data_IF_447489963108
#
_entry.id   IF_447489963108
#
_cell.length_a   1.000
_cell.length_b   1.000
_cell.length_c   1.000
_cell.angle_alpha   90.00
_cell.angle_beta   90.00
_cell.angle_gamma   90.00
#
_symmetry.space_group_name_H-M   'P 1'
#
loop_
_entity.id
_entity.type
_entity.pdbx_description
1 polymer ?
#
# COMPACT_ATOMS: atom_id res chain seq x y z
N UNK A 1 26.97 -16.24 19.00
CA UNK A 1 27.37 -15.57 17.97
C UNK A 1 26.69 -16.87 16.75
N UNK A 2 25.51 -16.23 16.35
CA UNK A 2 25.32 -16.40 15.06
C UNK A 2 26.34 -17.10 14.09
N UNK A 3 26.41 -18.12 13.58
CA UNK A 3 27.21 -18.01 12.10
C UNK A 3 26.42 -17.55 11.14
N UNK A 4 26.47 -15.82 10.51
CA UNK A 4 26.36 -15.37 9.55
C UNK A 4 26.73 -16.22 8.48
N UNK A 5 26.02 -17.21 8.04
CA UNK A 5 25.49 -18.37 6.56
C UNK A 5 25.55 -17.55 5.53
N UNK A 6 27.01 -16.86 4.96
CA UNK A 6 26.88 -16.44 3.69
C UNK A 6 25.62 -16.91 2.57
N UNK A 7 25.17 -18.08 2.97
CA UNK A 7 24.02 -18.75 2.03
C UNK A 7 23.47 -18.24 1.74
N UNK A 8 22.42 -17.48 3.57
CA UNK A 8 21.00 -17.04 3.38
C UNK A 8 21.24 -16.31 2.74
N UNK A 9 21.88 -15.08 2.15
CA UNK A 9 21.91 -13.92 2.15
C UNK A 9 22.00 -13.89 0.81
N UNK A 10 22.47 -14.99 -0.47
CA UNK A 10 22.15 -14.84 -1.74
C UNK A 10 21.07 -15.34 -2.47
N UNK A 11 20.69 -14.35 -3.68
CA UNK A 11 19.31 -14.77 -3.92
C UNK A 11 19.82 -14.81 -5.32
N UNK A 12 19.06 -16.28 -6.38
CA UNK A 12 19.44 -16.30 -7.37
C UNK A 12 18.37 -16.09 -8.58
N UNK A 13 17.00 -16.32 -7.42
CA UNK A 13 15.64 -16.08 -8.63
C UNK A 13 15.11 -15.61 -7.71
N UNK A 14 13.76 -14.52 -8.17
CA UNK A 14 12.55 -14.06 -7.91
C UNK A 14 11.46 -15.10 -8.34
N UNK A 15 10.60 -15.45 -7.94
CA UNK A 15 9.86 -16.59 -8.21
C UNK A 15 9.98 -17.37 -9.61
N UNK A 16 11.12 -18.33 -9.40
CA UNK A 16 11.70 -19.30 -10.11
C UNK A 16 11.89 -18.43 -11.41
N UNK A 17 12.07 -17.05 -11.66
CA UNK A 17 12.71 -16.46 -13.09
C UNK A 17 14.34 -15.95 -12.07
N UNK A 18 15.26 -16.15 -13.15
CA UNK A 18 16.90 -16.23 -12.74
C UNK A 18 16.68 -14.86 -12.50
N UNK A 19 17.79 -14.17 -12.06
CA UNK A 19 17.51 -12.45 -11.84
C UNK A 19 18.92 -11.66 -12.54
N UNK A 20 19.56 -12.59 -13.01
CA UNK A 20 20.81 -11.64 -13.74
C UNK A 20 19.58 -11.83 -15.38
N UNK A 21 18.88 -13.12 -15.37
CA UNK A 21 18.80 -13.23 -16.75
C UNK A 21 16.92 -11.37 -17.19
N UNK A 22 16.55 -11.45 -15.79
CA UNK A 22 15.66 -10.19 -15.82
C UNK A 22 16.58 -9.18 -16.44
N UNK A 23 17.38 -8.83 -15.02
CA UNK A 23 18.79 -7.87 -15.38
C UNK A 23 19.32 -7.71 -16.65
N UNK A 24 19.24 -8.32 -17.18
CA UNK A 24 19.85 -8.49 -18.95
C UNK A 24 19.07 -7.97 -20.40
N UNK A 25 17.49 -8.75 -19.64
CA UNK A 25 16.56 -8.50 -20.61
C UNK A 25 15.99 -7.14 -20.08
N UNK A 26 16.08 -6.49 -19.25
CA UNK A 26 15.42 -4.94 -19.15
C UNK A 26 15.85 -4.12 -18.13
N UNK A 27 17.53 -4.44 -18.24
CA UNK A 27 18.28 -3.45 -17.66
C UNK A 27 17.65 -3.22 -15.60
N UNK A 28 18.93 -2.48 -15.10
CA UNK A 28 18.52 -2.52 -13.99
C UNK A 28 18.60 -0.74 -13.53
N UNK A 29 18.04 -0.32 -12.68
CA UNK A 29 16.92 -0.84 -11.68
C UNK A 29 16.10 -0.82 -12.33
N UNK A 30 15.43 -2.03 -11.19
CA UNK A 30 13.93 -3.19 -12.34
C UNK A 30 13.34 -3.50 -11.04
N UNK A 31 12.16 -3.33 -10.76
CA UNK A 31 11.05 -4.07 -10.23
C UNK A 31 10.75 -5.12 -10.38
N UNK A 32 10.41 -6.09 -9.76
CA UNK A 32 9.88 -7.77 -10.09
C UNK A 32 8.77 -7.11 -8.99
N UNK A 33 7.81 -8.25 -8.94
CA UNK A 33 6.37 -8.76 -8.81
C UNK A 33 6.39 -10.25 -8.81
N UNK A 34 6.35 -10.62 -7.78
CA UNK A 34 5.99 -12.30 -7.26
C UNK A 34 4.26 -12.08 -7.62
N UNK A 35 3.72 -13.10 -8.49
CA UNK A 35 2.34 -12.93 -8.60
C UNK A 35 1.65 -13.98 -7.59
N UNK A 36 2.43 -14.93 -7.04
CA UNK A 36 1.94 -16.05 -6.52
C UNK A 36 1.90 -15.29 -4.54
N UNK A 37 2.77 -14.91 -4.71
CA UNK A 37 2.87 -14.09 -3.02
C UNK A 37 1.51 -13.11 -2.99
N UNK A 38 1.45 -12.42 -4.00
CA UNK A 38 0.14 -11.32 -3.62
C UNK A 38 -0.88 -12.47 -3.75
N UNK A 39 -1.39 -13.15 -4.50
CA UNK A 39 -2.23 -14.10 -4.56
C UNK A 39 -2.84 -14.73 -2.86
N UNK A 40 -1.51 -15.58 -2.39
CA UNK A 40 -1.50 -16.33 -1.02
C UNK A 40 -2.18 -14.66 0.04
N UNK A 41 -1.52 -13.96 -0.55
CA UNK A 41 -2.17 -12.47 0.55
C UNK A 41 -3.27 -12.32 0.67
N UNK A 42 -3.96 -11.87 -0.95
CA UNK A 42 -5.07 -11.92 -1.15
C UNK A 42 -6.10 -13.05 -0.04
N UNK A 43 -5.73 -14.64 -0.30
CA UNK A 43 -6.15 -15.75 0.05
C UNK A 43 -6.26 -15.33 1.82
N UNK A 44 -5.13 -15.05 2.42
CA UNK A 44 -4.98 -15.17 3.77
C UNK A 44 -5.91 -14.02 4.39
N UNK A 45 -7.16 -13.43 3.89
CA UNK A 45 -7.48 -12.52 4.42
C UNK A 45 -8.47 -13.11 3.60
N UNK A 46 -9.19 -14.22 2.88
CA UNK A 46 -10.25 -14.58 2.90
C UNK A 46 -12.13 -14.71 3.51
N UNK A 47 -11.81 -14.80 5.23
CA UNK A 47 -12.50 -14.69 6.22
C UNK A 47 -13.75 -13.40 6.00
N UNK A 48 -12.89 -12.05 5.38
CA UNK A 48 -13.69 -10.73 5.00
C UNK A 48 -14.82 -11.02 3.76
N UNK A 49 -15.91 -10.13 4.70
CA UNK A 49 -16.88 -10.06 3.57
C UNK A 49 -16.12 -9.02 1.95
N UNK A 50 -15.27 -8.31 2.20
CA UNK A 50 -15.04 -7.57 1.31
C UNK A 50 -13.35 -7.55 1.68
N UNK A 51 -12.48 -7.59 0.72
CA UNK A 51 -11.27 -7.26 0.89
C UNK A 51 -11.10 -5.75 -0.49
N UNK A 52 -10.68 -4.87 0.43
CA UNK A 52 -10.49 -3.77 -0.59
C UNK A 52 -9.10 -3.19 -1.00
N UNK A 53 -8.46 -3.56 -2.28
CA UNK A 53 -6.97 -3.00 -1.78
C UNK A 53 -6.52 -1.70 -2.20
N UNK A 54 -5.98 -1.26 -0.84
CA UNK A 54 -5.85 0.27 -1.31
C UNK A 54 -4.94 0.54 -1.73
N UNK A 55 -4.79 0.93 -3.38
CA UNK A 55 -3.84 0.83 -4.50
C UNK A 55 -2.83 1.76 -4.48
N UNK A 56 -2.93 2.78 -3.52
CA UNK A 56 -2.25 3.86 -3.23
C UNK A 56 -0.48 2.73 -3.25
N UNK A 57 -0.53 1.61 -2.36
CA UNK A 57 0.67 1.05 -2.19
C UNK A 57 1.57 0.22 -3.71
N UNK A 58 0.52 0.33 -4.47
CA UNK A 58 1.08 -0.30 -5.70
C UNK A 58 0.18 -0.24 -6.87
N UNK A 59 0.13 0.58 -7.52
CA UNK A 59 -0.67 1.10 -8.87
C UNK A 59 -0.45 0.62 -9.98
N UNK A 60 0.24 -0.39 -10.07
CA UNK A 60 0.61 -0.92 -11.47
C UNK A 60 -0.71 -2.26 -11.98
N UNK A 61 -1.46 -1.48 -13.13
CA UNK A 61 -2.39 -1.96 -14.21
C UNK A 61 -2.49 -3.71 -13.58
N UNK A 62 -1.18 -3.60 -13.89
CA UNK A 62 -1.21 -5.83 -14.02
C UNK A 62 -1.29 -6.61 -13.12
N UNK A 63 -0.83 -5.68 -11.47
CA UNK A 63 -1.06 -5.61 -10.31
C UNK A 63 -2.35 -5.88 -10.01
N UNK A 64 -3.39 -4.55 -10.38
CA UNK A 64 -4.72 -4.45 -9.85
C UNK A 64 -5.47 -5.05 -10.55
N UNK A 65 -5.17 -6.08 -11.85
CA UNK A 65 -5.90 -6.98 -12.39
C UNK A 65 -5.66 -8.33 -11.95
N UNK A 66 -4.54 -8.44 -11.03
CA UNK A 66 -4.05 -9.86 -10.83
C UNK A 66 -4.91 -9.63 -9.66
N UNK A 67 -5.05 -9.07 -8.45
CA UNK A 67 -5.78 -8.70 -7.46
C UNK A 67 -7.79 -8.87 -7.86
N UNK A 68 -8.14 -8.19 -8.54
CA UNK A 68 -9.16 -7.97 -9.18
C UNK A 68 -9.67 -9.89 -9.35
N UNK A 69 -9.17 -10.37 -10.36
CA UNK A 69 -9.26 -11.58 -10.58
C UNK A 69 -9.07 -12.82 -9.37
N UNK A 70 -8.32 -12.39 -8.11
CA UNK A 70 -8.86 -12.81 -6.71
C UNK A 70 -9.86 -12.01 -6.35
N UNK A 71 -10.73 -11.82 -6.74
CA UNK A 71 -11.67 -11.34 -6.40
C UNK A 71 -11.70 -10.11 -5.08
N UNK A 72 -11.01 -9.21 -5.27
CA UNK A 72 -10.19 -7.83 -4.57
C UNK A 72 -11.13 -7.10 -5.48
N UNK A 73 -11.75 -5.93 -4.46
CA UNK A 73 -11.94 -4.59 -5.06
C UNK A 73 -10.97 -3.57 -5.07
N UNK A 74 -11.29 -2.30 -4.81
CA UNK A 74 -10.22 -1.29 -4.93
C UNK A 74 -10.33 0.17 -3.76
N UNK A 75 -9.78 0.19 -3.76
CA UNK A 75 -9.63 1.76 -3.10
C UNK A 75 -8.91 2.91 -3.75
N UNK A 76 -9.68 3.88 -4.28
CA UNK A 76 -8.75 4.87 -5.09
C UNK A 76 -9.11 6.72 -4.40
N UNK A 77 -7.72 7.34 -4.27
CA UNK A 77 -7.36 8.54 -3.49
C UNK A 77 -7.39 9.33 -4.82
N UNK A 78 -7.24 9.34 -5.82
CA UNK A 78 -7.69 10.44 -6.85
C UNK A 78 -8.56 9.85 -8.52
N UNK A 79 -8.15 11.08 -9.28
CA UNK A 79 -8.85 10.53 -10.17
C UNK A 79 -8.03 9.52 -11.53
N UNK A 80 -6.64 9.46 -11.53
CA UNK A 80 -5.77 8.94 -11.28
C UNK A 80 -6.02 7.16 -11.51
N UNK A 81 -6.19 7.31 -9.81
CA UNK A 81 -5.86 6.01 -9.50
C UNK A 81 -7.52 5.32 -9.76
N UNK A 82 -8.31 6.17 -10.09
CA UNK A 82 -9.80 5.75 -10.58
C UNK A 82 -9.37 5.44 -12.17
N UNK A 83 -8.56 6.19 -12.42
CA UNK A 83 -8.60 5.47 -14.27
C UNK A 83 -7.67 4.23 -14.62
N UNK A 84 -6.58 4.03 -12.97
CA UNK A 84 -5.86 2.82 -12.85
C UNK A 84 -7.02 1.24 -13.18
N UNK A 85 -7.85 1.94 -12.24
CA UNK A 85 -8.39 0.96 -11.83
C UNK A 85 -9.50 0.38 -12.82
N UNK A 86 -9.88 1.37 -13.39
CA UNK A 86 -10.94 1.17 -15.24
C UNK A 86 -10.06 0.36 -16.09
N UNK A 87 -8.71 0.96 -16.06
CA UNK A 87 -7.58 0.27 -16.96
C UNK A 87 -7.65 -0.77 -16.69
N UNK A 88 -7.17 -1.60 -15.54
CA UNK A 88 -7.10 -3.14 -14.91
C UNK A 88 -8.47 -3.36 -14.89
N UNK A 89 -9.30 -3.21 -15.75
CA UNK A 89 -10.76 -4.45 -15.88
C UNK A 89 -11.94 -3.97 -14.80
N UNK A 90 -12.02 -3.26 -13.96
CA UNK A 90 -12.65 -3.23 -12.87
C UNK A 90 -13.81 -2.46 -13.33
N UNK A 91 -14.81 -3.10 -12.92
CA UNK A 91 -15.94 -2.09 -13.82
C UNK A 91 -16.54 -0.89 -12.82
N UNK A 92 -16.86 0.19 -13.42
CA UNK A 92 -17.31 1.31 -12.75
C UNK A 92 -18.70 1.11 -12.04
N UNK A 93 -19.59 0.28 -12.14
CA UNK A 93 -20.77 0.17 -11.35
C UNK A 93 -20.81 -1.14 -10.72
N UNK A 94 -21.07 -0.97 -9.43
CA UNK A 94 -21.19 -2.29 -8.38
C UNK A 94 -22.70 -3.48 -9.73
N UNK A 95 -22.07 -4.68 -9.53
CA UNK A 95 -23.25 -5.55 -10.17
C UNK A 95 -24.51 -5.38 -9.79
N UNK A 96 -25.58 -5.50 -10.34
CA UNK A 96 -27.08 -5.61 -9.96
C UNK A 96 -27.22 -6.26 -8.50
N UNK A 97 -27.83 -5.89 -7.72
CA UNK A 97 -28.26 -6.14 -6.33
C UNK A 97 -29.13 -7.28 -6.59
N UNK A 98 -28.77 -8.75 -5.77
CA UNK A 98 -29.55 -10.17 -5.87
C UNK A 98 -30.68 -10.07 -5.62
N UNK A 99 -31.24 -10.81 -6.22
CA UNK A 99 -33.08 -10.56 -5.90
C UNK A 99 -33.72 -11.18 -4.64
N UNK A 100 -32.33 -11.56 -3.84
CA UNK A 100 -33.26 -12.09 -2.43
C UNK A 100 -32.39 -10.83 -1.37
N UNK A 101 -33.73 -10.88 -0.99
CA UNK A 101 -33.91 -9.57 -0.18
C UNK A 101 -32.96 -10.07 1.31
N UNK A 102 -32.01 -11.19 1.74
CA UNK A 102 -31.95 -11.32 2.71
C UNK A 102 -30.08 -11.13 2.36
N UNK A 103 -29.64 -11.09 1.55
CA UNK A 103 -28.48 -10.60 0.93
C UNK A 103 -28.24 -9.50 0.72
N UNK A 104 -26.57 -9.28 1.42
CA UNK A 104 -26.34 -8.17 1.48
C UNK A 104 -25.52 -7.48 -0.43
N UNK A 105 -25.99 -6.26 -0.53
CA UNK A 105 -25.59 -5.63 -2.35
C UNK A 105 -24.33 -5.92 -2.34
N UNK A 106 -24.24 -6.79 -3.66
CA UNK A 106 -22.27 -6.27 -4.17
C UNK A 106 -21.44 -5.15 -3.34
N UNK A 107 -20.47 -5.48 -3.24
CA UNK A 107 -19.38 -4.15 -2.54
C UNK A 107 -19.20 -3.43 -4.52
N UNK A 108 -19.14 -2.48 -3.60
CA UNK A 108 -19.05 -1.25 -4.92
C UNK A 108 -16.92 -1.78 -5.19
N UNK A 109 -16.77 -1.93 -6.47
CA UNK A 109 -15.40 -2.07 -6.90
C UNK A 109 -14.84 -1.49 -7.09
N UNK A 110 -15.28 -0.08 -7.13
CA UNK A 110 -14.07 1.08 -6.95
C UNK A 110 -15.20 2.23 -5.63
N UNK A 111 -14.00 2.71 -4.85
CA UNK A 111 -14.44 3.34 -4.00
C UNK A 111 -13.52 4.42 -4.02
N UNK A 112 -13.87 5.90 -3.66
CA UNK A 112 -13.07 6.93 -3.74
C UNK A 112 -13.48 7.48 -2.40
N UNK A 113 -12.00 7.07 -1.49
CA UNK A 113 -11.67 7.65 0.03
C UNK A 113 -10.92 8.69 0.30
N UNK A 114 -10.59 9.72 0.33
CA UNK A 114 -10.12 11.03 0.69
C UNK A 114 -10.95 12.04 2.14
N UNK A 115 -9.72 12.73 2.17
CA UNK A 115 -10.45 13.95 3.04
C UNK A 115 -10.88 15.51 2.23
N UNK A 116 -10.38 15.23 0.67
CA UNK A 116 -11.39 16.62 -0.32
C UNK A 116 -11.54 15.86 -1.32
N UNK A 117 -12.17 16.33 -2.44
CA UNK A 117 -11.99 16.10 -3.63
C UNK A 117 -11.25 17.28 -4.30
N UNK A 118 -10.61 16.94 -5.15
CA UNK A 118 -9.88 17.84 -6.30
C UNK A 118 -10.91 17.74 -7.52
N UNK A 119 -10.96 18.46 -8.33
CA UNK A 119 -12.23 19.08 -9.34
C UNK A 119 -12.43 17.28 -10.30
N UNK A 120 -11.13 17.10 -10.71
CA UNK A 120 -11.10 15.77 -11.67
C UNK A 120 -11.78 14.09 -10.75
N UNK A 121 -11.60 14.12 -9.32
CA UNK A 121 -11.96 13.28 -8.69
C UNK A 121 -13.29 13.49 -8.39
N UNK A 122 -13.80 14.74 -7.93
CA UNK A 122 -15.33 14.83 -8.13
C UNK A 122 -16.11 14.55 -8.79
N UNK A 123 -15.30 15.14 -10.63
CA UNK A 123 -15.91 15.25 -11.73
C UNK A 123 -16.43 13.90 -12.46
N UNK A 124 -14.90 12.36 -12.09
CA UNK A 124 -14.84 11.34 -12.33
C UNK A 124 -15.90 10.67 -11.35
N UNK A 125 -16.01 10.88 -9.99
CA UNK A 125 -16.91 10.28 -8.62
C UNK A 125 -18.04 10.27 -9.74
N UNK A 126 -18.86 11.94 -9.58
CA UNK A 126 -20.61 11.87 -10.11
C UNK A 126 -20.15 11.25 -11.83
N UNK A 127 -19.84 11.28 -12.46
CA UNK A 127 -19.61 10.70 -13.70
C UNK A 127 -19.93 9.23 -13.86
N UNK A 128 -19.34 8.54 -13.11
CA UNK A 128 -18.95 7.23 -13.10
C UNK A 128 -20.20 6.44 -11.47
N UNK A 129 -20.64 7.07 -10.65
CA UNK A 129 -21.32 6.76 -9.75
C UNK A 129 -21.26 6.08 -8.55
N UNK A 130 -19.61 6.35 -8.73
CA UNK A 130 -18.66 5.65 -7.56
C UNK A 130 -19.21 6.35 -6.11
N UNK A 131 -19.08 5.34 -5.07
CA UNK A 131 -18.83 5.35 -3.72
C UNK A 131 -17.89 5.90 -3.11
N UNK A 132 -18.60 6.60 -2.27
CA UNK A 132 -17.24 7.56 -1.42
C UNK A 132 -16.98 7.37 0.15
N UNK A 133 -15.71 7.65 0.20
CA UNK A 133 -15.55 7.41 1.87
C UNK A 133 -15.44 8.91 2.20
N UNK A 134 -16.20 9.61 2.62
CA UNK A 134 -16.07 11.50 2.71
C UNK A 134 -15.34 11.26 4.65
N UNK A 135 -14.23 12.03 4.21
CA UNK A 135 -12.85 12.36 5.51
C UNK A 135 -13.25 13.70 6.06
N UNK A 136 -14.16 14.54 5.34
CA UNK A 136 -14.38 15.97 5.34
C UNK A 136 -16.52 16.27 5.21
N UNK A 137 -16.84 17.09 6.45
CA UNK A 137 -17.73 17.73 6.23
C UNK A 137 -18.49 18.27 4.62
N UNK A 138 -17.35 18.94 4.59
CA UNK A 138 -17.48 19.92 2.77
C UNK A 138 -17.22 18.93 1.94
N UNK A 139 -16.72 17.43 1.43
CA UNK A 139 -17.39 16.42 0.83
C UNK A 139 -18.28 16.30 0.73
N UNK A 140 -19.54 15.89 1.34
CA UNK A 140 -20.79 15.95 1.37
C UNK A 140 -21.41 17.00 0.65
N UNK A 141 -21.32 17.98 1.03
CA UNK A 141 -22.12 19.07 0.15
C UNK A 141 -21.45 19.23 -1.21
N UNK A 142 -20.42 18.79 -1.68
CA UNK A 142 -19.93 19.07 -2.81
C UNK A 142 -20.51 17.68 -3.59
N UNK A 143 -20.22 16.65 -3.20
CA UNK A 143 -20.84 15.68 -4.04
C UNK A 143 -22.64 15.65 -3.52
N UNK A 144 -23.35 16.37 -2.77
CA UNK A 144 -24.91 16.49 -3.04
C UNK A 144 -24.77 17.20 -4.45
N UNK A 145 -24.10 18.33 -4.55
CA UNK A 145 -24.67 19.38 -5.84
C UNK A 145 -24.06 18.08 -7.21
N UNK A 146 -23.51 17.27 -7.41
CA UNK A 146 -23.38 16.54 -8.12
C UNK A 146 -23.92 15.23 -8.31
N UNK A 147 -24.25 14.47 -7.28
CA UNK A 147 -24.76 13.40 -7.25
C UNK A 147 -25.89 13.40 -5.94
N UNK A 148 -27.06 14.22 -6.19
CA UNK A 148 -28.23 14.15 -5.09
C UNK A 148 -28.51 12.65 -5.14
N UNK A 149 -29.11 12.32 -3.32
CA UNK A 149 -29.39 11.00 -2.99
C UNK A 149 -28.93 9.79 -2.56
N UNK A 150 -27.34 10.11 -3.25
CA UNK A 150 -26.37 9.36 -3.13
C UNK A 150 -26.00 8.72 -1.34
N UNK A 151 -25.83 7.64 -1.25
CA UNK A 151 -25.34 6.84 0.16
C UNK A 151 -23.57 6.97 -0.04
N UNK A 152 -23.07 7.74 1.22
CA UNK A 152 -21.84 7.67 1.48
C UNK A 152 -21.58 6.57 2.87
N UNK A 153 -20.05 6.34 3.06
CA UNK A 153 -19.53 6.15 3.98
C UNK A 153 -18.91 7.62 4.33
N UNK A 154 -18.78 7.39 6.08
CA UNK A 154 -17.97 8.46 7.01
C UNK A 154 -16.41 7.56 7.25
N UNK A 155 -15.68 8.14 7.15
CA UNK A 155 -14.30 8.16 7.81
C UNK A 155 -13.98 8.87 8.71
N UNK A 156 -13.99 8.09 10.30
CA UNK A 156 -13.96 8.98 11.33
C UNK A 156 -12.59 8.73 11.48
N UNK A 157 -12.02 10.02 12.34
CA UNK A 157 -11.23 10.18 13.21
C UNK A 157 -11.83 10.02 14.63
N UNK A 158 -11.07 8.81 15.52
CA UNK A 158 -11.06 8.32 16.81
C UNK A 158 -10.96 8.71 17.98
N UNK A 159 -10.40 10.45 17.42
CA UNK A 159 -9.50 11.22 18.42
C UNK A 159 -8.31 10.85 18.65
N UNK A 160 -7.69 9.16 18.39
CA UNK A 160 -6.27 8.75 18.80
C UNK A 160 -5.91 7.95 17.52
N UNK A 161 -4.45 7.86 17.33
CA UNK A 161 -3.80 7.24 16.21
C UNK A 161 -2.93 6.47 16.91
N UNK A 162 -2.24 5.57 15.78
CA UNK A 162 -1.34 4.62 16.28
C UNK A 162 -0.21 4.74 15.15
N UNK A 163 0.75 4.15 14.52
CA UNK A 163 1.66 4.57 13.68
C UNK A 163 3.28 4.35 13.82
N UNK A 164 4.40 3.42 13.10
CA UNK A 164 5.84 3.52 13.11
C UNK A 164 6.29 4.57 13.11
N UNK A 165 5.69 5.85 13.01
CA UNK A 165 6.20 6.94 13.16
C UNK A 165 4.93 8.02 13.12
N UNK A 166 5.25 9.06 13.25
CA UNK A 166 3.94 10.54 13.40
C UNK A 166 3.79 10.54 12.14
N UNK A 167 4.80 9.96 10.96
CA UNK A 167 4.40 10.22 9.43
C UNK A 167 3.48 9.82 8.77
N UNK A 168 3.08 8.50 9.36
CA UNK A 168 1.98 7.31 9.61
C UNK A 168 0.66 6.84 10.32
N UNK A 169 1.16 7.77 11.22
CA UNK A 169 0.00 8.02 11.94
C UNK A 169 -1.29 8.95 11.32
N UNK A 170 -2.51 8.25 11.39
CA UNK A 170 -3.77 8.71 11.09
C UNK A 170 -5.07 9.01 11.23
N UNK A 171 -4.98 9.05 12.75
CA UNK A 171 -5.52 9.13 13.60
C UNK A 171 -5.60 10.22 14.87
N UNK A 172 -6.47 10.83 15.64
CA UNK A 172 -6.05 11.83 16.78
C UNK A 172 -5.74 13.42 16.42
N UNK A 173 -5.44 14.05 17.36
CA UNK A 173 -5.13 15.79 16.68
C UNK A 173 -3.81 16.05 15.94
N UNK A 174 -2.96 15.15 15.49
CA UNK A 174 -1.86 15.34 14.71
C UNK A 174 -2.14 14.46 13.41
N UNK A 175 -3.14 14.50 13.16
CA UNK A 175 -3.53 14.04 11.74
C UNK A 175 -4.68 14.39 11.24
N UNK A 176 -4.31 14.96 9.82
CA UNK A 176 -5.26 15.27 8.65
C UNK A 176 -6.74 14.85 8.32
N UNK A 177 -6.76 13.18 8.55
CA UNK A 177 -7.66 12.21 7.85
C UNK A 177 -8.64 11.98 8.76
N UNK A 178 -9.57 12.24 7.82
CA UNK A 178 -10.72 12.02 8.85
C UNK A 178 -11.90 12.87 9.36
N UNK A 179 -13.35 12.56 9.80
CA UNK A 179 -14.11 13.65 10.62
C UNK A 179 -13.83 13.33 12.02
N UNK A 180 -13.50 14.66 13.06
CA UNK A 180 -13.36 14.25 14.19
C UNK A 180 -14.76 13.56 14.81
N UNK A 181 -14.45 12.44 15.80
CA UNK A 181 -15.12 11.97 15.95
C UNK A 181 -16.97 12.94 16.83
N UNK A 182 -16.23 13.90 17.79
CA UNK A 182 -17.46 14.59 18.11
C UNK A 182 -18.07 15.19 17.17
N UNK A 183 -18.03 15.36 16.16
CA UNK A 183 -18.52 16.12 15.04
C UNK A 183 -19.42 15.52 14.53
N UNK A 184 -19.28 14.06 14.76
CA UNK A 184 -20.37 13.49 13.47
C UNK A 184 -21.87 13.62 14.08
N UNK A 185 -22.60 13.90 15.04
CA UNK A 185 -23.59 14.58 15.04
C UNK A 185 -24.01 15.54 14.17
N UNK A 186 -23.03 16.64 14.32
CA UNK A 186 -23.63 17.63 13.14
C UNK A 186 -23.16 17.87 11.53
N UNK A 187 -22.36 16.27 11.15
CA UNK A 187 -21.86 16.20 10.30
C UNK A 187 -23.46 15.40 9.55
N UNK A 188 -24.20 14.36 10.40
CA UNK A 188 -25.23 13.38 10.51
C UNK A 188 -26.39 14.46 10.01
N UNK A 189 -26.42 15.68 10.53
CA UNK A 189 -27.54 16.74 10.48
C UNK A 189 -27.30 17.33 8.64
N UNK A 190 -25.98 17.62 8.29
CA UNK A 190 -25.52 18.00 6.90
C UNK A 190 -25.89 16.85 6.40
N UNK A 191 -25.29 15.85 6.57
CA UNK A 191 -25.81 15.15 5.35
C UNK A 191 -27.35 14.84 4.79
N UNK A 192 -27.96 15.04 6.15
CA UNK A 192 -29.58 14.40 5.45
C UNK A 192 -30.07 15.69 5.02
N UNK A 193 -29.62 16.87 5.67
CA UNK A 193 -30.09 18.28 4.97
C UNK A 193 -29.58 18.51 3.58
N UNK A 194 -28.68 17.86 3.33
CA UNK A 194 -27.58 18.14 1.76
C UNK A 194 -28.48 16.43 0.67
N UNK A 195 -29.98 16.03 1.57
CA UNK A 195 -30.46 15.10 1.15
C UNK A 195 -29.46 13.48 0.51
N UNK A 196 -28.68 13.34 1.10
CA UNK A 196 -27.46 12.08 1.34
C UNK A 196 -28.06 10.83 2.52
N UNK A 197 -27.43 9.58 2.10
CA UNK A 197 -27.55 8.35 2.87
C UNK A 197 -26.27 8.25 3.66
N UNK A 198 -26.20 8.20 5.01
CA UNK A 198 -25.04 7.56 5.64
C UNK A 198 -25.20 6.16 5.89
N UNK A 199 -24.23 5.15 4.80
CA UNK A 199 -24.82 3.76 5.54
C UNK A 199 -23.80 3.13 5.67
N UNK A 200 -22.32 3.43 5.63
CA UNK A 200 -21.01 2.87 6.10
C UNK A 200 -20.27 4.08 7.02
N UNK A 201 -18.96 3.02 7.51
CA UNK A 201 -18.51 3.98 8.67
C UNK A 201 -17.16 2.67 8.17
N UNK A 202 -16.27 3.96 8.66
CA UNK A 202 -14.82 3.44 8.30
C UNK A 202 -13.68 3.94 9.04
N UNK A 203 -13.37 3.82 9.82
CA UNK A 203 -11.86 4.06 10.93
C UNK A 203 -10.77 3.40 10.59
N UNK A 204 -9.69 4.28 10.43
CA UNK A 204 -8.63 3.77 10.23
C UNK A 204 -7.07 4.91 10.84
N UNK A 205 -6.55 4.17 11.80
CA UNK A 205 -5.88 5.17 12.84
C UNK A 205 -3.96 5.02 12.81
N UNK A 206 -3.66 4.27 11.09
CA UNK A 206 -2.44 4.09 10.66
C UNK A 206 -2.05 2.50 10.61
N UNK A 207 -0.45 2.65 10.59
CA UNK A 207 0.30 1.02 10.08
C UNK A 207 0.65 0.68 11.45
N UNK A 208 0.56 -0.85 11.39
CA UNK A 208 1.47 -1.84 12.45
C UNK A 208 0.43 -1.40 13.67
N UNK A 209 -0.92 -1.23 14.45
CA UNK A 209 -1.17 -1.18 15.77
C UNK A 209 -1.14 -2.83 15.96
N UNK A 210 -1.23 -3.18 17.41
CA UNK A 210 -1.80 -4.29 18.10
C UNK A 210 -3.20 -4.65 18.08
N UNK A 211 -3.11 -5.92 18.88
CA UNK A 211 -4.49 -6.09 18.80
C UNK A 211 -5.12 -5.30 19.92
N UNK A 212 -4.76 -4.69 21.44
CA UNK A 212 -4.83 -4.10 21.93
C UNK A 212 -5.48 -2.53 20.85
N UNK A 213 -4.96 -1.49 20.32
CA UNK A 213 -4.90 -0.34 20.07
C UNK A 213 -6.24 -0.74 19.01
N UNK A 214 -6.19 -2.01 17.85
CA UNK A 214 -7.16 -2.46 17.39
C UNK A 214 -8.76 -2.88 18.45
N UNK A 215 -8.88 -3.27 18.93
CA UNK A 215 -9.93 -3.54 20.25
C UNK A 215 -10.57 -2.07 20.42
N UNK A 216 -9.78 -0.95 20.51
CA UNK A 216 -10.17 0.92 21.28
C UNK A 216 -10.67 1.49 19.46
N UNK A 217 -10.33 1.18 18.19
CA UNK A 217 -11.04 1.75 17.02
C UNK A 217 -12.74 1.17 17.20
N UNK A 218 -12.07 -0.54 17.13
CA UNK A 218 -13.31 -1.37 16.73
C UNK A 218 -14.37 -0.92 17.99
N UNK A 219 -14.18 -0.38 19.63
CA UNK A 219 -14.97 0.51 20.40
C UNK A 219 -15.68 1.59 19.98
N UNK A 220 -14.62 2.49 19.47
CA UNK A 220 -15.03 3.86 19.11
C UNK A 220 -15.26 2.94 17.89
N UNK A 221 -15.63 2.66 17.03
CA UNK A 221 -16.19 2.22 15.76
C UNK A 221 -18.03 1.88 15.98
N UNK A 222 -18.45 1.20 17.07
CA UNK A 222 -19.05 0.96 17.46
C UNK A 222 -19.97 2.14 18.49
N UNK A 223 -19.47 2.89 18.84
CA UNK A 223 -20.39 4.27 19.60
C UNK A 223 -20.39 4.91 18.52
N UNK A 224 -19.80 5.45 17.40
CA UNK A 224 -20.08 5.65 16.27
C UNK A 224 -21.25 5.43 15.85
N UNK A 225 -21.51 4.06 15.27
CA UNK A 225 -22.07 3.50 14.84
C UNK A 225 -23.74 3.32 15.16
N UNK A 226 -23.62 3.46 16.51
CA UNK A 226 -24.97 3.50 17.20
C UNK A 226 -25.81 5.19 16.89
N UNK A 227 -24.74 5.84 16.88
CA UNK A 227 -25.40 7.46 16.01
C UNK A 227 -26.06 7.34 15.21
N UNK A 228 -25.01 6.87 13.94
CA UNK A 228 -25.52 6.66 12.61
C UNK A 228 -27.10 5.64 12.11
N UNK A 229 -27.02 4.73 13.58
CA UNK A 229 -28.02 3.74 13.83
C UNK A 229 -28.23 2.75 12.49
N UNK A 230 -29.92 2.72 11.91
CA UNK A 230 -30.17 1.31 10.94
C UNK A 230 -30.18 1.77 9.69
N UNK A 231 -29.55 2.81 9.52
CA UNK A 231 -29.09 3.04 8.08
C UNK A 231 -27.54 2.37 7.44
N UNK A 232 -27.10 2.34 8.53
CA UNK A 232 -25.84 1.51 8.06
C UNK A 232 -25.51 0.24 7.76
N UNK A 233 -25.16 -0.29 6.64
CA UNK A 233 -24.97 -1.73 5.86
C UNK A 233 -23.57 -2.03 6.20
N UNK A 234 -22.59 -1.07 5.57
CA UNK A 234 -21.22 -1.81 6.10
C UNK A 234 -20.37 -1.25 7.46
N UNK A 235 -19.79 -1.64 7.61
CA UNK A 235 -18.46 -1.24 8.75
C UNK A 235 -17.02 -1.71 7.82
N UNK A 236 -16.34 -0.74 7.53
CA UNK A 236 -14.41 -1.05 7.57
C UNK A 236 -13.63 -0.89 8.79
N UNK A 237 -12.81 -1.89 8.83
CA UNK A 237 -11.67 -2.15 9.51
C UNK A 237 -10.22 -1.02 9.12
N UNK A 238 -10.83 -0.46 7.63
CA UNK A 238 -9.36 0.53 6.95
C UNK A 238 -8.47 -0.27 7.04
N UNK A 239 -6.97 -0.19 6.46
CA UNK A 239 -5.94 -0.51 6.43
C UNK A 239 -4.98 -1.06 7.65
N UNK A 240 -3.62 -0.76 7.58
CA UNK A 240 -2.64 -0.79 8.55
C UNK A 240 -2.43 -1.93 9.09
N UNK A 241 -2.40 -3.22 8.34
CA UNK A 241 -1.84 -4.42 8.34
C UNK A 241 -0.61 -4.42 8.13
N UNK A 242 0.52 -4.64 9.51
CA UNK A 242 2.32 -4.69 9.15
C UNK A 242 2.57 -6.23 8.21
N UNK A 243 3.59 -5.86 7.82
CA UNK A 243 4.38 -6.82 7.15
C UNK A 243 5.58 -6.85 7.93
N UNK A 244 6.43 -7.41 8.53
CA UNK A 244 7.58 -8.04 8.79
C UNK A 244 8.66 -7.21 7.93
N UNK A 245 9.57 -6.54 8.26
CA UNK A 245 10.49 -6.13 7.49
C UNK A 245 11.86 -6.24 8.02
N UNK A 246 11.63 -6.58 9.39
CA UNK A 246 13.38 -7.09 10.31
C UNK A 246 13.48 -8.58 10.38
N UNK A 247 13.96 -9.31 10.17
CA UNK A 247 14.14 -10.63 11.53
C UNK A 247 13.29 -11.14 12.64
N UNK A 248 13.40 -10.14 13.53
CA UNK A 248 12.88 -10.21 14.84
C UNK A 248 11.32 -9.69 15.02
N UNK A 249 10.87 -9.04 13.90
CA UNK A 249 9.50 -8.62 14.10
C UNK A 249 8.30 -9.60 13.27
N UNK A 250 7.19 -9.77 14.46
CA UNK A 250 6.35 -11.06 14.32
C UNK A 250 5.24 -10.38 13.06
N UNK A 251 5.06 -11.28 12.37
CA UNK A 251 3.40 -11.17 11.41
C UNK A 251 2.42 -11.07 12.58
N UNK A 252 1.25 -10.36 11.74
CA UNK A 252 0.25 -9.78 12.51
C UNK A 252 -0.68 -11.49 12.64
N UNK A 253 -1.72 -11.11 13.95
CA UNK A 253 -1.83 -12.41 14.14
C UNK A 253 -3.68 -11.66 13.46
N UNK A 254 -4.28 -12.74 12.05
CA UNK A 254 -4.95 -11.98 11.00
C UNK A 254 -6.15 -12.89 11.59
N UNK A 255 -6.27 -13.77 12.41
CA UNK A 255 -7.76 -14.28 12.84
C UNK A 255 -8.17 -14.45 13.95
N UNK A 256 -7.14 -13.32 15.03
CA UNK A 256 -7.30 -12.72 15.90
C UNK A 256 -7.91 -10.79 15.56
N UNK A 257 -7.10 -10.32 14.53
CA UNK A 257 -8.02 -9.25 13.68
C UNK A 257 -9.16 -9.78 13.40
N UNK A 258 -9.22 -11.03 12.82
CA UNK A 258 -10.59 -10.94 12.38
C UNK A 258 -11.78 -10.74 13.56
N UNK A 259 -11.59 -11.93 14.02
CA UNK A 259 -12.17 -12.30 15.62
C UNK A 259 -13.05 -10.86 16.06
N UNK A 260 -11.75 -10.20 16.35
CA UNK A 260 -12.33 -8.57 17.39
C UNK A 260 -12.79 -8.14 16.27
N UNK A 261 -13.39 -8.07 15.02
CA UNK A 261 -13.99 -7.07 13.92
C UNK A 261 -15.40 -7.98 13.81
N UNK A 262 -15.02 -9.00 13.44
CA UNK A 262 -16.45 -9.69 13.47
C UNK A 262 -17.43 -9.87 14.68
N UNK A 263 -16.70 -9.89 16.10
CA UNK A 263 -17.58 -9.87 17.08
C UNK A 263 -18.32 -8.30 17.09
N UNK A 264 -17.41 -7.22 16.71
CA UNK A 264 -18.22 -5.71 16.61
C UNK A 264 -18.81 -5.76 15.80
N UNK A 265 -19.25 -6.62 14.33
CA UNK A 265 -19.89 -6.77 13.27
C UNK A 265 -21.58 -7.24 13.96
N UNK A 266 -20.85 -8.51 14.45
CA UNK A 266 -22.34 -9.50 15.28
C UNK A 266 -23.01 -8.58 16.27
N UNK A 267 -22.54 -7.66 17.35
CA UNK A 267 -23.16 -7.12 17.98
C UNK A 267 -23.56 -5.50 17.36
N UNK A 268 -23.37 -5.26 16.42
CA UNK A 268 -24.15 -4.43 15.16
C UNK A 268 -25.61 -4.99 14.73
N UNK A 269 -25.43 -6.19 14.31
CA UNK A 269 -26.34 -6.68 13.64
C UNK A 269 -27.08 -6.88 14.27
N UNK A 270 -27.22 -7.75 15.66
CA UNK A 270 -28.00 -8.32 16.63
C UNK A 270 -28.81 -6.72 16.99
N UNK A 271 -28.22 -5.49 17.43
CA UNK A 271 -28.93 -4.45 17.59
C UNK A 271 -29.53 -4.15 16.62
N UNK A 272 -29.13 -3.92 15.16
CA UNK A 272 -30.02 -3.14 14.29
C UNK A 272 -30.99 -4.29 13.40
N UNK A 273 -30.92 -5.64 13.68
CA UNK A 273 -32.15 -6.38 13.47
C UNK A 273 -31.68 -6.68 11.43
N UNK A 274 -30.35 -6.58 11.31
CA UNK A 274 -30.08 -6.70 9.78
C UNK A 274 -28.36 -7.46 9.75
N UNK A 275 -28.20 -7.59 8.42
CA UNK A 275 -26.48 -8.14 7.82
C UNK A 275 -25.91 -6.69 7.83
N UNK A 276 -25.00 -6.68 8.37
CA UNK A 276 -23.46 -5.23 7.83
C UNK A 276 -22.54 -6.41 7.27
N UNK A 277 -21.88 -5.79 6.37
CA UNK A 277 -21.21 -6.20 5.72
C UNK A 277 -19.60 -5.37 6.31
N UNK A 278 -18.78 -6.32 6.48
CA UNK A 278 -17.26 -6.03 7.04
C UNK A 278 -15.97 -6.19 6.21
N UNK A 279 -15.63 -4.97 5.67
CA UNK A 279 -14.67 -4.68 5.08
C UNK A 279 -13.09 -4.74 5.33
N UNK A 280 -11.97 -5.07 4.81
CA UNK A 280 -10.68 -4.28 5.43
C UNK A 280 -10.30 -3.55 4.20
N UNK A 281 -8.94 -2.52 4.31
CA UNK A 281 -8.20 -1.89 3.58
C UNK A 281 -6.80 -2.31 3.43
N UNK A 282 -6.42 -3.70 3.08
CA UNK A 282 -5.12 -3.87 2.94
C UNK A 282 -4.60 -3.09 1.98
N UNK A 283 -2.98 -2.54 1.85
CA UNK A 283 -2.13 -1.62 1.05
C UNK A 283 -1.00 -2.77 0.81
N UNK A 284 -0.06 -2.26 2.37
CA UNK A 284 1.15 -2.93 2.38
C UNK A 284 1.22 -3.95 1.86
N UNK A 285 -0.51 -5.12 3.02
CA UNK A 285 -0.35 -6.30 3.48
C UNK A 285 -0.01 -7.26 1.84
N UNK A 286 -0.90 -6.56 1.13
CA UNK A 286 -0.60 -7.49 0.05
C UNK A 286 0.24 -7.45 -0.87
N UNK A 287 1.02 -6.44 -1.20
CA UNK A 287 2.11 -6.48 -2.03
C UNK A 287 3.64 -6.39 -2.04
N UNK A 288 3.87 -5.45 -0.21
CA UNK A 288 5.01 -5.26 0.21
C UNK A 288 6.42 -6.74 0.15
N UNK A 289 5.83 -7.60 0.39
CA UNK A 289 6.28 -8.67 0.09
C UNK A 289 6.57 -9.59 -0.99
N UNK A 290 5.63 -9.22 -1.86
CA UNK A 290 5.53 -9.74 -3.13
C UNK A 290 7.11 -8.84 -4.52
N UNK A 291 7.19 -7.61 -3.68
CA UNK A 291 7.89 -6.81 -4.63
C UNK A 291 9.05 -6.74 -4.07
N UNK A 292 10.28 -6.55 -5.17
CA UNK A 292 11.53 -6.58 -5.14
C UNK A 292 12.29 -5.23 -6.03
N UNK A 293 13.50 -4.86 -5.33
CA UNK A 293 14.07 -3.92 -6.60
C UNK A 293 15.35 -4.90 -6.68
N UNK A 294 15.58 -4.69 -8.29
CA UNK A 294 16.60 -5.41 -8.56
C UNK A 294 17.98 -4.29 -9.19
N UNK A 295 19.19 -4.01 -8.43
CA UNK A 295 19.97 -3.01 -8.74
C UNK A 295 21.50 -3.64 -9.46
N UNK A 296 22.53 -3.07 -10.18
CA UNK A 296 23.80 -3.15 -10.30
C UNK A 296 24.52 -2.54 -9.30
N UNK A 297 25.21 -3.55 -8.61
CA UNK A 297 27.10 -2.75 -7.80
C UNK A 297 27.50 -2.13 -8.71
N UNK A 298 27.53 -0.64 -9.16
CA UNK A 298 28.37 0.08 -10.27
C UNK A 298 29.53 0.90 -9.49
N UNK A 299 29.88 0.66 -8.29
CA UNK A 299 31.33 0.94 -7.24
C UNK A 299 31.30 -0.01 -6.11
N UNK A 300 32.58 0.02 -5.69
CA UNK A 300 33.09 -0.85 -4.35
C UNK A 300 33.89 0.28 -4.01
N UNK A 301 33.89 1.23 -2.58
CA UNK A 301 35.17 2.15 -2.58
C UNK A 301 34.97 2.08 -0.55
N UNK A 302 35.90 2.47 -0.92
CA UNK A 302 36.23 2.56 1.42
C UNK A 302 36.45 3.95 1.48
N UNK A 303 35.94 4.24 2.47
CA UNK A 303 35.46 5.90 2.85
C UNK A 303 35.93 6.05 4.67
N UNK A 304 37.51 5.56 5.19
CA UNK A 304 37.68 5.50 5.96
C UNK A 304 37.72 4.19 6.74
N UNK A 305 37.28 4.21 7.89
CA UNK A 305 36.66 2.61 8.26
C UNK A 305 35.59 1.92 7.77
N UNK A 306 34.99 2.57 6.59
CA UNK A 306 33.40 2.09 6.39
C UNK A 306 33.54 1.56 4.67
N UNK A 307 33.28 0.78 4.56
CA UNK A 307 33.06 0.24 3.09
C UNK A 307 31.58 0.53 2.52
N UNK A 308 31.91 1.11 1.25
CA UNK A 308 30.19 1.06 0.39
C UNK A 308 30.24 0.71 -0.99
N UNK A 309 29.13 -0.05 -0.85
CA UNK A 309 28.65 -0.72 -2.11
C UNK A 309 27.78 0.79 -3.03
N UNK A 310 28.06 1.37 -3.78
CA UNK A 310 27.24 1.83 -4.76
C UNK A 310 26.62 1.26 -6.17
N UNK A 311 24.90 1.36 -5.61
CA UNK A 311 24.69 0.78 -6.83
C UNK A 311 23.61 2.03 -7.66
N UNK A 312 22.87 1.38 -8.73
CA UNK A 312 22.53 2.14 -9.66
C UNK A 312 20.79 2.51 -9.31
N UNK A 313 20.20 2.22 -8.52
CA UNK A 313 19.25 2.35 -7.81
C UNK A 313 19.55 3.47 -7.08
N UNK A 314 18.95 4.86 -6.93
CA UNK A 314 18.87 5.59 -5.64
C UNK A 314 17.45 5.91 -4.66
N UNK A 315 17.61 6.80 -4.06
CA UNK A 315 15.92 7.26 -3.67
C UNK A 315 14.82 7.34 -4.22
N UNK A 316 15.35 8.00 -5.37
CA UNK A 316 14.63 8.31 -6.79
C UNK A 316 14.08 6.69 -7.15
N UNK A 317 14.73 5.94 -6.94
CA UNK A 317 13.79 4.21 -7.08
C UNK A 317 13.07 3.91 -6.09
N UNK A 318 13.54 3.82 -4.78
CA UNK A 318 12.85 3.63 -3.34
C UNK A 318 13.38 4.62 -2.49
N UNK A 319 12.20 5.69 -2.26
CA UNK A 319 12.61 6.29 -1.14
C UNK A 319 12.27 6.04 0.32
N UNK A 320 11.40 5.02 0.30
CA UNK A 320 11.21 5.26 1.57
C UNK A 320 12.49 4.42 2.79
N UNK A 321 13.81 3.64 2.53
CA UNK A 321 14.26 4.43 3.58
C UNK A 321 15.22 5.71 3.72
N UNK A 322 15.07 6.94 3.20
CA UNK A 322 15.14 7.79 3.06
C UNK A 322 14.73 8.73 3.92
N UNK A 323 12.89 8.51 3.26
CA UNK A 323 11.77 9.65 3.84
C UNK A 323 11.18 9.19 5.28
N UNK A 324 11.43 7.48 5.52
CA UNK A 324 10.96 7.36 6.78
C UNK A 324 11.80 5.97 7.73
N UNK A 325 13.16 6.22 7.07
CA UNK A 325 14.26 5.56 8.08
C UNK A 325 13.75 3.68 7.41
N UNK A 326 13.02 3.42 7.04
CA UNK A 326 12.59 1.99 6.63
C UNK A 326 13.67 0.86 6.30
N UNK A 327 13.93 0.33 7.18
CA UNK A 327 14.65 -1.32 6.70
C UNK A 327 13.45 -1.78 5.80
N UNK A 328 14.86 -2.71 4.78
CA UNK A 328 14.40 -3.55 3.79
C UNK A 328 15.98 -4.34 3.96
N UNK A 329 15.24 -5.65 3.81
CA UNK A 329 15.89 -6.94 3.46
C UNK A 329 16.89 -6.52 2.36
N UNK A 330 18.13 -7.09 2.39
CA UNK A 330 18.48 -7.16 0.90
C UNK A 330 19.79 -8.32 0.77
N UNK A 331 19.48 -9.16 -0.59
CA UNK A 331 20.33 -10.21 -0.87
C UNK A 331 21.36 -9.89 -2.04
N UNK A 332 22.52 -10.85 -2.22
CA UNK A 332 23.08 -10.51 -2.74
C UNK A 332 22.60 -11.77 -4.17
N UNK A 333 22.90 -11.01 -5.37
CA UNK A 333 23.24 -12.32 -6.64
C UNK A 333 24.48 -12.22 -7.47
N UNK A 334 25.37 -12.85 -6.76
CA UNK A 334 26.66 -12.91 -7.60
C UNK A 334 26.37 -13.27 -8.98
N UNK A 335 27.03 -12.86 -10.01
CA UNK A 335 27.36 -13.18 -11.32
C UNK A 335 28.37 -14.07 -11.78
N UNK A 336 29.19 -14.47 -10.18
CA UNK A 336 30.05 -14.97 -9.94
C UNK A 336 29.49 -16.34 -9.61
N UNK A 337 30.62 -17.26 -8.07
CA UNK A 337 30.61 -18.02 -7.61
C UNK A 337 30.13 -17.17 -6.39
N UNK A 338 29.33 -17.48 -5.60
CA UNK A 338 28.94 -17.46 -4.31
C UNK A 338 29.98 -17.12 -3.15
N UNK A 339 30.35 -15.67 -2.81
CA UNK A 339 31.06 -15.61 -1.67
C UNK A 339 31.58 -16.31 -0.95
N UNK A 340 32.41 -16.76 -0.32
CA UNK A 340 32.32 -17.77 0.98
C UNK A 340 32.21 -16.71 2.75
N UNK A 341 32.27 -15.35 2.55
CA UNK A 341 32.34 -14.19 3.46
C UNK A 341 31.48 -13.57 3.39
N UNK A 342 31.01 -12.96 4.60
CA UNK A 342 30.13 -11.59 4.67
C UNK A 342 31.01 -10.88 5.26
N UNK A 343 30.56 -9.33 4.87
CA UNK A 343 31.49 -7.84 5.19
C UNK A 343 30.27 -6.86 5.81
N UNK A 344 30.80 -6.55 6.33
CA UNK A 344 29.85 -4.97 6.86
C UNK A 344 29.71 -3.92 5.50
N UNK A 345 28.79 -3.84 5.29
CA UNK A 345 28.53 -2.81 4.06
C UNK A 345 27.56 -1.55 4.01
N UNK A 346 27.62 -0.67 4.20
CA UNK A 346 26.78 0.49 3.65
C UNK A 346 26.07 0.08 1.99
N UNK A 347 25.26 0.80 1.84
CA UNK A 347 24.90 0.38 0.45
C UNK A 347 24.32 2.22 0.12
N UNK A 348 24.39 2.72 -0.88
CA UNK A 348 24.44 3.93 -1.56
C UNK A 348 23.99 3.96 -3.01
N UNK A 349 23.18 4.91 -3.04
CA UNK A 349 22.75 5.05 -4.80
C UNK A 349 23.72 5.72 -5.33
N UNK A 350 23.16 6.31 -6.78
CA UNK A 350 24.13 7.18 -7.53
C UNK A 350 23.55 8.45 -7.74
N UNK A 351 22.52 9.21 -6.73
CA UNK A 351 22.27 10.36 -6.55
C UNK A 351 23.39 11.34 -5.92
N UNK A 352 23.03 12.72 -6.70
CA UNK A 352 24.08 13.68 -6.20
C UNK A 352 23.23 14.40 -4.97
N UNK A 353 22.86 13.80 -3.92
CA UNK A 353 22.82 13.65 -2.59
C UNK A 353 23.31 12.79 -1.20
N UNK A 354 23.74 13.16 -0.54
CA UNK A 354 24.02 12.94 1.04
C UNK A 354 23.41 11.50 1.41
N UNK A 355 21.86 12.04 1.41
CA UNK A 355 21.25 11.58 1.87
C UNK A 355 20.73 10.12 0.94
N UNK A 356 21.00 9.55 -0.05
CA UNK A 356 21.00 8.64 -1.14
C UNK A 356 21.72 7.24 -0.64
N UNK A 357 21.23 6.63 0.65
CA UNK A 357 22.07 5.57 1.87
C UNK A 357 20.59 4.82 1.85
N UNK A 358 20.65 3.52 1.36
CA UNK A 358 19.66 2.56 1.36
C UNK A 358 19.67 1.80 2.86
N UNK A 359 20.78 1.91 3.48
CA UNK A 359 21.37 1.05 4.80
C UNK A 359 21.09 2.27 6.05
N UNK A 360 20.39 3.37 6.70
CA UNK A 360 20.46 4.75 7.04
C UNK A 360 19.65 4.17 8.16
N UNK A 361 19.53 4.36 9.69
CA UNK A 361 18.81 4.66 10.68
C UNK A 361 17.74 5.62 10.78
N UNK A 362 17.07 5.71 11.88
CA UNK A 362 16.32 7.01 11.90
C UNK A 362 16.99 8.46 11.96
N UNK A 363 16.92 9.43 11.59
CA UNK A 363 17.40 10.91 11.58
C UNK A 363 18.47 10.89 10.34
N UNK A 364 18.51 9.60 9.51
CA UNK A 364 19.76 9.86 8.25
C UNK A 364 20.79 9.69 8.61
N UNK A 365 21.13 8.53 10.20
CA UNK A 365 22.52 7.71 9.86
C UNK A 365 22.96 6.69 9.29
N UNK A 366 24.09 6.37 9.05
CA UNK A 366 24.25 5.95 7.87
C UNK A 366 25.10 4.53 8.99
N UNK A 367 24.37 3.48 8.80
CA UNK A 367 24.92 1.74 9.25
C UNK A 367 25.18 1.14 7.93
N UNK A 368 25.18 -0.20 8.69
CA UNK A 368 25.84 -0.95 7.73
C UNK A 368 25.01 -2.06 7.59
N UNK A 369 25.05 -3.09 7.16
CA UNK A 369 24.20 -4.65 6.81
C UNK A 369 25.53 -5.80 6.72
N UNK A 370 25.32 -6.35 7.13
CA UNK A 370 26.37 -7.86 6.95
C UNK A 370 26.05 -8.41 5.13
N UNK A 371 26.59 -8.54 4.42
CA UNK A 371 26.36 -8.81 3.02
C UNK A 371 27.49 -9.78 2.73
N UNK A 372 27.35 -10.93 1.83
CA UNK A 372 28.39 -11.48 0.98
C UNK A 372 29.45 -10.51 0.25
N UNK A 373 30.36 -10.74 0.33
CA UNK A 373 31.76 -9.99 0.36
C UNK A 373 31.35 -9.72 -1.45
N UNK A 374 30.59 -8.93 -2.00
CA UNK A 374 30.51 -8.14 -3.60
C UNK A 374 31.26 -7.76 -4.20
N UNK A 375 31.06 -7.16 -5.81
CA UNK A 375 32.00 -6.60 -6.79
C UNK A 375 30.95 -6.06 -7.92
N UNK A 376 31.90 -5.36 -7.91
CA UNK A 376 31.21 -4.52 -9.39
C UNK A 376 31.03 -5.32 -10.17
N UNK A 377 29.88 -5.32 -11.07
CA UNK A 377 28.73 -5.68 -11.35
C UNK A 377 27.96 -7.08 -10.96
N UNK A 378 27.80 -7.33 -9.87
CA UNK A 378 27.20 -8.15 -9.16
C UNK A 378 26.18 -7.53 -8.97
N UNK A 379 24.25 -8.41 -8.70
CA UNK A 379 23.76 -7.47 -8.72
C UNK A 379 23.29 -7.70 -6.94
N UNK A 380 22.71 -6.48 -6.67
CA UNK A 380 21.58 -6.36 -5.30
C UNK A 380 20.44 -6.34 -5.34
N UNK A 381 19.73 -7.19 -4.76
CA UNK A 381 18.22 -7.31 -4.44
C UNK A 381 17.69 -6.67 -3.15
N UNK A 382 17.03 -5.76 -2.81
CA UNK A 382 16.36 -4.53 -2.36
C UNK A 382 14.82 -5.61 -2.07
N UNK A 383 14.56 -6.21 -1.23
CA UNK A 383 13.50 -7.22 -0.79
C UNK A 383 12.42 -5.97 -0.44
N UNK A 384 11.35 -6.67 -0.02
CA UNK A 384 9.92 -6.02 0.31
C UNK A 384 9.54 -4.87 -0.10
N UNK A 385 9.84 -4.60 -1.13
CA UNK A 385 9.98 -3.12 -1.84
C UNK A 385 8.51 -3.04 -2.55
N UNK A 386 7.79 -4.16 -2.75
CA UNK A 386 6.14 -4.06 -3.68
C UNK A 386 5.39 -2.96 -2.70
N UNK A 387 5.21 -2.62 -1.72
CA UNK A 387 4.53 -1.41 -1.72
C UNK A 387 5.19 -0.26 -1.27
N UNK A 388 4.67 1.14 -1.71
CA UNK A 388 5.41 2.30 -1.52
C UNK A 388 6.43 2.58 -1.79
N UNK A 389 6.84 1.69 -2.92
CA UNK A 389 8.13 1.59 -4.10
C UNK A 389 7.57 2.53 -5.38
N UNK A 390 7.56 1.81 -6.13
CA UNK A 390 7.36 2.27 -7.61
C UNK A 390 6.69 3.49 -7.38
N UNK A 391 5.45 3.14 -6.95
CA UNK A 391 4.19 4.64 -6.38
C UNK A 391 5.08 6.19 -5.59
N UNK A 392 5.93 5.80 -5.54
CA UNK A 392 7.01 6.98 -4.95
C UNK A 392 8.13 6.91 -5.55
N UNK A 393 8.23 6.53 -6.37
CA UNK A 393 9.82 7.02 -7.59
C UNK A 393 9.58 8.35 -8.06
N UNK A 394 10.97 8.83 -8.18
CA UNK A 394 10.55 10.59 -8.90
C UNK A 394 11.67 10.21 -10.16
N UNK A 395 11.87 11.47 -11.07
CA UNK A 395 12.85 11.76 -11.78
C UNK A 395 13.89 12.49 -11.15
N UNK A 396 13.98 12.49 -9.74
CA UNK A 396 15.27 13.28 -8.90
C UNK A 396 16.39 13.16 -9.74
N UNK A 397 17.22 14.20 -9.93
CA UNK A 397 18.58 13.94 -10.92
C UNK A 397 18.30 14.15 -12.71
N UNK A 398 17.02 13.89 -12.71
CA UNK A 398 16.99 13.32 -14.37
C UNK A 398 16.85 11.93 -14.85
N UNK A 399 17.04 10.66 -13.35
CA UNK A 399 16.96 9.88 -13.35
C UNK A 399 15.72 9.24 -14.50
N UNK A 400 15.25 8.21 -15.26
CA UNK A 400 14.30 7.93 -15.67
C UNK A 400 13.89 7.04 -14.34
N UNK A 401 12.29 6.64 -14.41
CA UNK A 401 11.77 5.62 -13.85
C UNK A 401 12.24 4.03 -14.20
N UNK A 402 12.27 2.94 -13.30
CA UNK A 402 12.83 1.62 -13.59
C UNK A 402 11.38 1.01 -14.59
N UNK A 403 11.62 0.11 -14.99
CA UNK A 403 11.18 -1.11 -15.46
C UNK A 403 10.12 -1.86 -14.24
N UNK A 404 8.76 -2.61 -14.68
CA UNK A 404 8.76 -3.31 -13.67
C UNK A 404 8.15 -4.45 -14.52
N UNK A 405 8.52 -5.71 -14.08
CA UNK A 405 8.22 -6.91 -14.26
C UNK A 405 7.36 -7.89 -13.33
N UNK A 406 6.39 -8.14 -13.61
CA UNK A 406 5.55 -9.51 -13.18
C UNK A 406 5.71 -10.91 -13.60
N UNK A 407 6.43 -11.24 -12.26
CA UNK A 407 6.90 -12.95 -12.61
C UNK A 407 5.35 -13.97 -11.68
N UNK A 408 4.91 -14.73 -12.84
CA UNK A 408 3.61 -15.45 -12.38
C UNK A 408 4.41 -17.08 -13.31
N UNK A 409 4.72 -18.39 -11.80
CA UNK A 409 4.60 -19.25 -11.98
C UNK A 409 6.20 -18.87 -12.99
N UNK A 410 7.42 -18.56 -12.27
CA UNK A 410 8.61 -18.50 -13.19
C UNK A 410 8.25 -17.70 -14.48
N UNK A 411 7.35 -17.81 -14.88
CA UNK A 411 7.10 -16.69 -16.10
C UNK A 411 7.12 -15.00 -16.16
N UNK A 412 8.49 -14.35 -16.76
CA UNK A 412 8.55 -12.60 -16.57
C UNK A 412 7.73 -12.19 -17.76
N UNK A 413 7.13 -11.17 -17.26
CA UNK A 413 6.01 -10.06 -18.14
C UNK A 413 6.42 -8.87 -18.06
N UNK A 414 6.93 -8.20 -18.57
CA UNK A 414 6.95 -6.72 -18.45
C UNK A 414 5.80 -6.06 -18.56
N UNK A 415 5.65 -5.50 -17.14
CA UNK A 415 4.35 -4.94 -17.23
C UNK A 415 4.36 -3.32 -17.04
N UNK A 416 5.36 -2.50 -16.97
CA UNK A 416 5.75 -1.25 -17.52
C UNK A 416 7.40 -1.15 -18.12
N UNK A 417 7.40 -0.29 -18.80
CA UNK A 417 8.76 0.07 -19.69
C UNK A 417 9.48 1.13 -19.14
N UNK A 418 10.69 0.77 -18.83
CA UNK A 418 11.24 2.31 -18.46
C UNK A 418 11.25 3.02 -19.31
N UNK A 419 11.31 4.24 -18.21
CA UNK A 419 11.18 5.69 -18.74
C UNK A 419 12.13 5.67 -19.93
N UNK A 420 12.39 6.76 -20.85
CA UNK A 420 13.95 6.70 -21.73
C UNK A 420 13.83 8.26 -21.23
N UNK A 421 15.27 8.47 -21.69
CA UNK A 421 15.61 10.15 -21.57
C UNK A 421 14.66 11.08 -22.11
N UNK A 422 14.46 10.87 -23.01
CA UNK A 422 13.37 11.46 -24.39
C UNK A 422 12.09 12.01 -23.69
N UNK A 423 11.50 10.27 -22.77
CA UNK A 423 10.46 10.89 -21.76
C UNK A 423 10.62 11.96 -20.70
N UNK A 424 11.54 12.04 -20.08
CA UNK A 424 12.10 13.21 -19.39
C UNK A 424 11.35 14.74 -19.41
N UNK A 425 11.68 14.84 -20.95
CA UNK A 425 11.26 16.45 -21.18
C UNK A 425 9.99 16.31 -21.58
N UNK A 426 8.99 15.29 -21.77
CA UNK A 426 8.29 14.73 -22.54
C UNK A 426 6.79 16.38 -21.85
N UNK A 427 6.22 17.43 -22.47
CA UNK A 427 5.18 18.59 -22.52
C UNK A 427 6.59 19.84 -21.72
N UNK A 428 7.97 19.36 -21.50
CA UNK A 428 8.39 21.17 -21.70
C UNK A 428 8.30 21.59 -22.90
N UNK A 429 8.26 22.97 -22.89
CA UNK A 429 7.99 23.69 -23.99
C UNK A 429 9.63 24.58 -24.06
N UNK A 430 10.20 25.12 -24.63
CA UNK A 430 11.23 25.97 -24.78
C UNK A 430 10.71 27.26 -24.96
#
# INVERSE_FOLDING_TARGET
MASDDASQSVRREIAGANIADLARAHGTPLYVYDAEVIRRRCRDLAAWDTIRFAQKACSNVAVLDLVRREGVVVDAVSAGEIHRALAAGYPAHAPAAPASTTDLPPAHPIVYTADIFDRDSLDAVARLGLHVNCGSADMLEQLAERVPGAAVTLRVNPGFGHGHSQKTNTGGEGSKHGIWHEEIPEVLRRAEWAGLGVSGLHMHIGSGADLAHLAEVAGALERVAHEIGRSLTTISAGGGLPVPYKPDEVRADLSGYFTLWDATRKRLEDRFGHRIRLEIEPGRYLTAEAGYVVTEIRAVKRQGGRKYLLVDAGFNTLARPVLYGSYHPMSLCPMGDPPAACEDVAVGGPLCESGDIFTQADGGFVTTRSLPAAAVGDLLVIEIAGAYGFVMASNYNSKPLPAEVLVDGGRPRLVRARQSVEDLVRGETA
#
